data_IF_400002320586
#
_entry.id   IF_400002320586
#
_cell.length_a   1.000
_cell.length_b   1.000
_cell.length_c   1.000
_cell.angle_alpha   90.00
_cell.angle_beta   90.00
_cell.angle_gamma   90.00
#
_symmetry.space_group_name_H-M   'P 1'
#
loop_
_entity.id
_entity.type
_entity.pdbx_description
1 polymer ?
#
# COMPACT_ATOMS: atom_id res chain seq x y z
N UNK A 1 5.06 11.52 4.97
CA UNK A 1 5.29 9.75 5.79
C UNK A 1 6.72 9.42 4.69
N UNK A 2 7.37 8.75 5.27
CA UNK A 2 8.19 8.16 4.56
C UNK A 2 7.77 6.32 4.81
N UNK A 3 8.58 5.67 3.51
CA UNK A 3 8.21 4.60 2.94
C UNK A 3 7.82 3.40 4.22
N UNK A 4 9.15 3.65 4.83
CA UNK A 4 9.53 2.45 6.07
C UNK A 4 7.83 2.92 7.23
N UNK A 5 7.68 4.26 7.93
CA UNK A 5 6.24 4.44 8.12
C UNK A 5 5.30 3.52 7.65
N UNK A 6 5.29 4.08 6.24
CA UNK A 6 3.45 3.06 5.71
C UNK A 6 3.80 1.84 5.07
N UNK A 7 5.07 1.19 4.97
CA UNK A 7 5.12 -0.63 5.60
C UNK A 7 4.64 -0.84 6.53
N UNK A 8 5.42 0.30 7.69
CA UNK A 8 4.67 -0.80 8.97
C UNK A 8 3.52 -0.47 9.55
N UNK A 9 2.84 1.21 9.26
CA UNK A 9 1.43 1.07 9.24
C UNK A 9 0.59 -0.37 8.37
N UNK A 10 1.07 -0.27 7.14
CA UNK A 10 0.23 -1.54 6.57
C UNK A 10 0.54 -2.94 6.79
N UNK A 11 1.66 -3.19 7.86
CA UNK A 11 2.01 -4.79 8.31
C UNK A 11 2.82 -5.28 7.55
N UNK A 12 3.58 -4.44 7.06
CA UNK A 12 4.76 -5.05 6.13
C UNK A 12 6.03 -4.47 6.38
N UNK A 13 7.02 -5.36 5.72
CA UNK A 13 8.72 -4.86 5.56
C UNK A 13 8.50 -3.85 4.29
N UNK A 14 9.21 -3.04 4.59
CA UNK A 14 9.90 -2.18 3.34
C UNK A 14 9.97 -3.27 1.74
N UNK A 15 10.23 -3.84 1.87
CA UNK A 15 10.52 -5.03 1.07
C UNK A 15 9.85 -5.47 0.63
N UNK A 16 8.36 -6.31 1.15
CA UNK A 16 7.25 -7.02 0.76
C UNK A 16 6.62 -5.82 -0.10
N UNK A 17 6.21 -4.44 0.82
CA UNK A 17 5.92 -3.44 0.29
C UNK A 17 6.07 -2.84 -0.97
N UNK A 18 7.82 -2.95 -1.71
CA UNK A 18 8.68 -2.93 -2.69
C UNK A 18 8.18 -3.90 -3.61
N UNK A 19 8.09 -5.01 -3.45
CA UNK A 19 7.33 -6.41 -4.07
C UNK A 19 5.91 -6.26 -4.59
N UNK A 20 4.76 -5.69 -3.65
CA UNK A 20 3.33 -6.18 -3.57
C UNK A 20 2.90 -4.88 -4.89
N UNK A 21 3.61 -3.43 -4.47
CA UNK A 21 3.56 -2.17 -5.02
C UNK A 21 3.99 -1.94 -6.47
N UNK A 22 5.11 -2.88 -6.66
CA UNK A 22 6.12 -3.33 -7.92
C UNK A 22 7.00 -1.90 -8.16
N UNK A 23 7.07 -1.07 -7.15
CA UNK A 23 7.89 0.26 -7.24
C UNK A 23 9.15 -0.08 -6.44
N UNK A 24 10.13 0.59 -6.54
CA UNK A 24 11.70 0.91 -6.08
C UNK A 24 11.23 1.25 -4.77
N UNK A 25 11.99 1.38 -3.60
CA UNK A 25 12.13 2.16 -2.60
C UNK A 25 11.92 3.70 -2.86
N UNK A 26 12.94 4.08 -3.54
CA UNK A 26 12.53 5.97 -3.90
C UNK A 26 10.92 6.06 -4.71
N UNK A 27 10.64 5.31 -5.85
CA UNK A 27 9.57 5.62 -6.23
C UNK A 27 7.94 5.45 -5.12
N UNK A 28 8.46 4.28 -4.60
CA UNK A 28 7.32 3.85 -3.38
C UNK A 28 7.29 5.81 -2.10
N UNK A 29 8.93 6.00 -2.01
CA UNK A 29 8.80 7.43 -0.72
C UNK A 29 8.45 8.56 -1.31
N UNK A 30 8.85 8.85 -2.54
CA UNK A 30 7.93 9.81 -3.34
C UNK A 30 6.69 9.72 -3.23
N UNK A 31 5.65 8.82 -3.38
CA UNK A 31 4.42 8.87 -3.68
C UNK A 31 3.88 8.75 -2.56
N UNK A 32 4.32 8.51 -1.31
CA UNK A 32 3.56 8.29 0.19
C UNK A 32 4.12 9.41 0.91
N UNK A 33 5.18 10.18 0.48
CA UNK A 33 5.71 11.50 0.51
C UNK A 33 5.02 12.95 0.12
N UNK A 34 4.13 12.66 -0.84
CA UNK A 34 3.41 13.48 -1.97
C UNK A 34 4.08 14.30 -2.53
N UNK A 35 5.65 14.19 -3.16
CA UNK A 35 6.29 14.15 -4.24
C UNK A 35 6.26 14.07 -5.90
N UNK A 36 4.86 12.79 -5.67
CA UNK A 36 4.67 12.34 -7.13
C UNK A 36 3.11 12.61 -7.53
N UNK A 37 2.63 13.89 -7.48
CA UNK A 37 1.01 13.90 -7.73
C UNK A 37 0.12 13.91 -8.69
N UNK A 38 0.86 13.08 -9.75
CA UNK A 38 0.70 13.15 -11.10
C UNK A 38 -0.11 11.27 -11.06
N UNK A 39 -1.15 10.77 -11.44
CA UNK A 39 -1.61 9.96 -11.83
C UNK A 39 -0.80 8.93 -12.49
N UNK A 40 -0.11 7.69 -12.38
CA UNK A 40 0.39 7.17 -13.40
C UNK A 40 0.43 5.84 -13.52
N UNK A 41 0.19 4.83 -14.18
CA UNK A 41 0.41 3.31 -14.43
C UNK A 41 0.61 2.21 -13.36
N UNK A 42 1.70 2.85 -12.77
CA UNK A 42 2.40 2.44 -11.35
C UNK A 42 1.49 2.54 -10.26
N UNK A 43 1.14 3.53 -10.32
CA UNK A 43 0.16 4.17 -8.74
C UNK A 43 -1.13 3.15 -9.09
N UNK A 44 -1.49 2.77 -10.37
CA UNK A 44 -2.48 2.09 -10.56
C UNK A 44 -1.80 0.48 -10.03
N UNK A 45 -1.69 -0.03 -10.78
CA UNK A 45 -0.72 -1.19 -10.67
C UNK A 45 -0.82 -1.24 -9.08
N UNK A 46 0.12 -0.09 -8.55
CA UNK A 46 0.67 -0.61 -6.73
C UNK A 46 -1.04 -0.26 -6.27
N UNK A 47 -2.02 0.43 -6.40
CA UNK A 47 -2.88 0.43 -5.75
C UNK A 47 -3.72 -1.04 -5.66
N UNK A 48 -4.41 -1.38 -7.15
CA UNK A 48 -4.74 -2.82 -6.76
C UNK A 48 -4.27 -3.62 -6.33
N UNK A 49 -2.74 -4.26 -6.10
CA UNK A 49 -1.73 -5.11 -5.95
C UNK A 49 -1.77 -4.84 -4.43
N UNK A 50 -2.09 -3.34 -3.78
CA UNK A 50 -2.50 -3.51 -1.92
C UNK A 50 -3.67 -3.86 -1.79
N UNK A 51 -4.79 -3.57 -2.29
CA UNK A 51 -6.15 -3.88 -2.39
C UNK A 51 -6.25 -5.74 -2.45
N UNK A 52 -5.53 -6.42 -3.41
CA UNK A 52 -5.39 -7.81 -3.25
C UNK A 52 -4.73 -8.67 -2.26
N UNK A 53 -3.64 -7.69 -1.90
CA UNK A 53 -3.21 -8.09 -0.88
C UNK A 53 -4.08 -7.75 0.93
N UNK A 54 -4.42 -6.72 0.46
CA UNK A 54 -5.09 -6.75 1.78
C UNK A 54 -6.95 -7.96 2.14
N UNK A 55 -7.47 -8.19 0.57
CA UNK A 55 -8.50 -8.98 0.25
C UNK A 55 -7.98 -10.41 1.27
N UNK A 56 -6.49 -11.21 0.44
CA UNK A 56 -5.83 -12.09 0.56
C UNK A 56 -5.64 -12.24 2.53
N UNK A 57 -5.24 -11.19 3.28
CA UNK A 57 -4.95 -11.30 3.89
C UNK A 57 -6.27 -11.20 5.25
N UNK A 58 -7.16 -10.76 4.98
CA UNK A 58 -8.45 -10.60 5.62
C UNK A 58 -9.11 -12.12 5.51
N UNK A 59 -8.49 -12.79 4.46
CA UNK A 59 -9.17 -14.37 4.57
C UNK A 59 -8.34 -14.99 5.44
N UNK A 60 -7.19 -14.89 5.59
CA UNK A 60 -6.01 -15.67 6.27
C UNK A 60 -6.47 -15.26 7.98
N UNK A 61 -7.04 -14.13 7.99
CA UNK A 61 -6.79 -13.41 9.64
C UNK A 61 -8.04 -13.45 9.78
N UNK A 62 -8.78 -14.75 10.56
CA UNK A 62 -10.24 -14.59 10.69
C UNK A 62 -11.24 -13.25 11.74
N UNK A 63 -10.52 -13.48 12.64
CA UNK A 63 -10.97 -13.01 14.02
C UNK A 63 -10.53 -11.15 14.12
N UNK A 64 -9.35 -10.57 13.70
CA UNK A 64 -8.85 -9.15 13.41
C UNK A 64 -8.89 -8.53 12.06
N UNK A 65 -9.67 -9.84 11.39
CA UNK A 65 -9.45 -8.97 9.82
C UNK A 65 -10.24 -8.15 9.21
N UNK A 66 -11.69 -7.15 10.07
CA UNK A 66 -12.05 -6.54 9.57
C UNK A 66 -11.85 -5.25 9.62
N UNK A 67 -11.44 -5.30 10.97
CA UNK A 67 -10.63 -3.57 11.24
C UNK A 67 -9.06 -3.20 10.58
N UNK A 68 -8.23 -4.41 10.62
CA UNK A 68 -7.14 -4.35 9.52
C UNK A 68 -7.37 -4.09 8.49
N UNK A 69 -8.19 -5.07 7.51
CA UNK A 69 -8.74 -4.77 6.32
C UNK A 69 -9.13 -3.40 6.08
N UNK A 70 -10.04 -3.08 6.65
CA UNK A 70 -10.56 -1.33 6.33
C UNK A 70 -9.06 -0.38 6.43
N UNK A 71 -8.40 -0.60 7.57
CA UNK A 71 -7.06 0.14 7.90
C UNK A 71 -6.21 0.09 6.75
N UNK A 72 -6.15 -1.12 5.90
CA UNK A 72 -5.46 -1.42 4.37
C UNK A 72 -6.21 -0.83 3.16
N UNK A 73 -7.21 -0.89 3.58
CA UNK A 73 -7.70 -0.25 2.44
C UNK A 73 -7.81 1.46 2.46
N UNK A 74 -7.75 1.83 3.43
CA UNK A 74 -7.70 3.48 3.42
C UNK A 74 -5.91 3.64 3.33
N UNK A 75 -5.57 2.82 3.61
CA UNK A 75 -3.81 3.37 3.39
C UNK A 75 -3.28 3.05 2.18
N UNK A 76 -4.25 2.40 1.22
CA UNK A 76 -4.04 2.00 -0.14
C UNK A 76 -4.99 3.27 -0.78
N UNK A 77 -5.70 3.82 -0.42
CA UNK A 77 -5.91 4.81 -1.16
C UNK A 77 -5.09 6.07 -1.22
N UNK A 78 -3.66 5.96 -0.54
CA UNK A 78 -3.15 7.28 -0.80
C UNK A 78 -2.46 6.97 -2.66
N UNK A 79 -2.81 5.78 -3.07
CA UNK A 79 -2.46 5.54 -4.70
C UNK A 79 -4.05 5.49 -5.15
N UNK A 80 -5.07 6.11 -5.24
CA UNK A 80 -6.02 6.25 -5.73
C UNK A 80 -5.94 8.03 -5.97
N UNK A 81 -5.36 8.11 -7.20
CA UNK A 81 -4.93 9.45 -7.73
C UNK A 81 -5.55 10.27 -8.77
N UNK A 82 -6.18 10.76 -8.50
CA UNK A 82 -6.20 11.98 -9.46
C UNK A 82 -5.38 12.46 -10.32
#
# INVERSE_FOLDING_TARGET
>A
MKAKEFANKFGVSVEEMCGITELSRQGLNDIVSGKSPKPSKAKRIALYNLRDYAAIRRKQEIDKANEDYENRTKMAEIFYVN
#
